data_IF_108560559488
#
_entry.id   IF_108560559488
#
_cell.length_a   1.000
_cell.length_b   1.000
_cell.length_c   1.000
_cell.angle_alpha   90.00
_cell.angle_beta   90.00
_cell.angle_gamma   90.00
#
_symmetry.space_group_name_H-M   'P 1'
#
loop_
_entity.id
_entity.type
_entity.pdbx_description
1 polymer ?
#
# COMPACT_ATOMS: atom_id res chain seq x y z
N UNK A 1 29.19 1.27 -20.45
CA UNK A 1 27.74 2.38 -20.59
C UNK A 1 26.49 1.60 -20.85
N UNK A 2 26.53 0.85 -22.33
CA UNK A 2 25.75 0.26 -23.00
C UNK A 2 24.76 -1.22 -21.72
N UNK A 3 25.96 -1.54 -21.21
CA UNK A 3 25.45 -3.06 -20.25
C UNK A 3 24.52 -2.16 -19.60
N UNK A 4 24.41 -1.52 -18.42
CA UNK A 4 24.38 -0.50 -17.12
C UNK A 4 23.01 0.05 -17.93
N UNK A 5 22.65 0.70 -18.87
CA UNK A 5 21.50 1.03 -19.65
C UNK A 5 20.37 -0.35 -19.30
N UNK A 6 21.04 -1.05 -20.19
CA UNK A 6 20.12 -2.71 -20.74
C UNK A 6 19.64 -3.22 -19.24
N UNK A 7 20.46 -3.23 -18.32
CA UNK A 7 20.19 -3.65 -17.33
C UNK A 7 19.06 -2.80 -16.51
N UNK A 8 18.97 -1.31 -16.57
CA UNK A 8 18.59 -0.73 -16.15
C UNK A 8 16.69 -0.46 -16.59
N UNK A 9 16.94 -0.55 -18.35
CA UNK A 9 15.57 -0.87 -19.11
C UNK A 9 15.45 -1.88 -18.11
N UNK A 10 15.32 -3.34 -18.46
CA UNK A 10 15.11 -4.46 -18.12
C UNK A 10 14.04 -4.54 -16.59
N UNK A 11 15.33 -3.37 -15.52
CA UNK A 11 14.73 -3.74 -14.53
C UNK A 11 13.12 -2.32 -14.27
N UNK A 12 13.45 -1.81 -14.88
CA UNK A 12 12.17 -0.83 -14.80
C UNK A 12 11.22 -1.30 -15.73
N UNK A 13 11.43 -2.63 -16.83
CA UNK A 13 10.08 -3.18 -17.46
C UNK A 13 9.92 -4.18 -16.53
N UNK A 14 10.42 -4.83 -15.79
CA UNK A 14 10.13 -6.14 -14.43
C UNK A 14 9.52 -5.11 -13.57
N UNK A 15 9.07 -3.86 -12.88
CA UNK A 15 8.54 -2.93 -12.05
C UNK A 15 7.48 -2.49 -12.69
N UNK A 16 7.11 -2.63 -13.75
CA UNK A 16 5.97 -2.26 -14.62
C UNK A 16 6.02 -0.65 -15.68
N UNK A 17 7.26 -1.02 -16.29
CA UNK A 17 7.10 -0.08 -17.28
C UNK A 17 6.73 2.06 -17.29
N UNK A 18 5.63 1.57 -16.86
CA UNK A 18 4.90 2.87 -16.27
C UNK A 18 4.24 3.05 -14.69
N UNK A 19 3.99 4.08 -14.99
CA UNK A 19 3.07 4.69 -13.79
C UNK A 19 2.07 4.30 -13.67
N UNK A 20 1.47 3.71 -12.23
CA UNK A 20 0.63 2.77 -11.96
C UNK A 20 -0.56 3.87 -11.45
N UNK A 21 -1.15 4.68 -11.59
CA UNK A 21 -1.58 5.80 -10.86
C UNK A 21 -3.25 5.28 -9.95
N UNK A 22 -3.79 5.83 -9.23
CA UNK A 22 -4.68 5.49 -8.74
C UNK A 22 -5.63 6.13 -9.76
N UNK A 23 -6.85 5.37 -10.61
CA UNK A 23 -8.03 5.91 -11.05
C UNK A 23 -9.13 5.84 -10.46
N UNK A 24 -9.83 7.05 -9.86
CA UNK A 24 -11.15 7.07 -9.80
C UNK A 24 -12.04 7.62 -10.69
N UNK A 25 -13.09 6.39 -10.34
CA UNK A 25 -14.03 6.18 -11.43
C UNK A 25 -15.16 7.81 -11.38
N UNK A 26 -16.10 7.69 -12.39
CA UNK A 26 -16.86 8.99 -12.51
C UNK A 26 -17.95 8.62 -11.31
N UNK A 27 -18.31 7.22 -10.94
CA UNK A 27 -19.15 6.55 -10.11
C UNK A 27 -18.42 7.13 -8.34
N UNK A 28 -19.83 7.61 -7.65
CA UNK A 28 -19.57 8.50 -6.64
C UNK A 28 -20.99 7.34 -5.48
N UNK A 29 -19.75 7.27 -4.34
CA UNK A 29 -18.63 7.04 -3.76
C UNK A 29 -17.90 6.32 -4.61
N UNK A 30 -16.45 6.79 -4.75
CA UNK A 30 -15.70 5.67 -4.96
C UNK A 30 -15.35 5.11 -3.58
N UNK A 31 -15.14 3.37 -3.60
CA UNK A 31 -14.56 2.94 -2.40
C UNK A 31 -13.21 2.23 -2.86
N UNK A 32 -12.81 2.39 -1.89
CA UNK A 32 -10.88 1.75 -2.25
C UNK A 32 -11.08 1.05 -0.42
N UNK A 33 -10.72 0.09 -0.73
CA UNK A 33 -10.65 -1.00 0.02
C UNK A 33 -9.02 -1.41 0.47
N UNK A 34 -8.48 -1.20 1.11
CA UNK A 34 -6.97 -1.64 1.73
C UNK A 34 -7.07 -2.95 2.79
N UNK A 35 -6.15 -3.84 1.95
CA UNK A 35 -6.27 -5.50 2.58
C UNK A 35 -4.54 -5.49 3.05
N UNK A 36 -4.74 -6.47 3.82
CA UNK A 36 -2.68 -6.81 4.45
C UNK A 36 -3.07 -7.65 5.50
N UNK A 37 -1.87 -7.88 5.75
CA UNK A 37 -1.61 -8.41 7.08
C UNK A 37 -1.33 -7.70 8.38
N UNK A 38 -1.76 -7.93 9.74
CA UNK A 38 -1.74 -7.23 10.74
C UNK A 38 -0.25 -6.84 10.86
N UNK A 39 -0.31 -5.55 11.35
CA UNK A 39 1.25 -4.64 11.42
C UNK A 39 1.80 -4.24 9.68
N UNK A 40 0.85 -4.17 9.35
CA UNK A 40 1.45 -4.07 7.35
C UNK A 40 1.61 -2.64 7.11
N UNK A 41 1.09 -1.90 8.18
CA UNK A 41 0.53 -0.38 8.33
C UNK A 41 -0.79 0.05 7.27
N UNK A 42 -1.49 -0.85 7.13
CA UNK A 42 -2.97 -0.25 6.51
C UNK A 42 -3.44 1.00 7.01
N UNK A 43 -3.71 1.28 8.46
CA UNK A 43 -3.92 2.02 9.18
C UNK A 43 -3.46 3.23 8.94
N UNK A 44 -2.13 3.50 9.25
CA UNK A 44 -0.87 4.78 8.61
C UNK A 44 -1.27 4.91 6.94
N UNK A 45 -1.65 3.96 5.73
CA UNK A 45 -1.41 4.06 4.54
C UNK A 45 -3.30 4.41 4.58
N UNK A 46 -4.22 4.27 5.15
CA UNK A 46 -5.18 4.91 4.73
C UNK A 46 -5.69 6.31 4.74
N UNK A 47 -4.91 6.79 6.07
CA UNK A 47 -4.49 7.85 6.99
C UNK A 47 -3.84 8.92 5.61
N UNK A 48 -2.76 8.47 4.99
CA UNK A 48 -2.19 9.09 4.09
C UNK A 48 -2.50 9.24 3.12
N UNK A 49 -3.26 8.00 2.47
CA UNK A 49 -4.20 8.09 1.23
C UNK A 49 -5.28 9.24 1.17
N UNK A 50 -5.84 9.21 2.42
CA UNK A 50 -6.72 10.10 2.27
C UNK A 50 -6.71 11.40 2.53
N UNK A 51 -5.10 11.90 3.19
CA UNK A 51 -4.40 13.20 2.99
C UNK A 51 -4.35 13.78 1.68
N UNK A 52 -3.44 12.78 0.85
CA UNK A 52 -3.33 12.92 -0.13
C UNK A 52 -4.57 13.32 -1.36
N UNK A 53 -5.21 12.45 -0.82
CA UNK A 53 -6.98 12.55 -1.99
C UNK A 53 -7.21 13.65 -1.31
N UNK A 54 -7.50 14.46 -0.42
CA UNK A 54 -8.21 15.55 0.25
C UNK A 54 -6.82 17.03 -0.51
N UNK A 55 -5.60 16.63 -0.31
CA UNK A 55 -4.90 17.75 -1.02
C UNK A 55 -5.24 17.64 -2.81
N UNK A 56 -5.88 16.64 -3.77
CA UNK A 56 -6.03 16.73 -4.81
C UNK A 56 -7.84 16.93 -5.00
N UNK A 57 -8.28 18.17 -3.56
CA UNK A 57 -9.54 18.16 -3.90
C UNK A 57 -10.81 17.64 -3.62
N UNK A 58 -10.52 16.21 -3.40
CA UNK A 58 -11.69 14.96 -3.12
C UNK A 58 -11.96 15.38 -1.66
N UNK A 59 -13.01 14.77 -1.19
CA UNK A 59 -13.74 14.66 0.05
C UNK A 59 -13.74 13.33 0.42
N UNK A 60 -12.34 13.06 1.32
CA UNK A 60 -12.33 11.19 1.44
C UNK A 60 -13.44 11.12 2.84
N UNK A 61 -14.10 9.99 3.26
CA UNK A 61 -13.86 9.46 4.41
C UNK A 61 -13.42 7.96 4.64
N UNK A 62 -12.81 8.32 5.89
CA UNK A 62 -11.97 7.00 6.64
C UNK A 62 -13.45 5.92 7.28
N UNK A 63 -13.29 4.47 6.61
CA UNK A 63 -13.76 4.06 7.69
C UNK A 63 -13.18 2.97 8.43
N UNK A 64 -13.47 2.61 9.80
CA UNK A 64 -13.10 1.68 10.70
C UNK A 64 -13.71 0.12 10.36
N UNK A 65 -12.99 -0.83 9.64
CA UNK A 65 -13.47 -1.84 9.63
C UNK A 65 -12.65 -3.11 10.29
N UNK A 66 -11.66 -2.73 11.18
CA UNK A 66 -11.23 -3.78 12.18
C UNK A 66 -11.87 -3.39 13.55
N UNK A 67 -13.05 -4.12 13.43
CA UNK A 67 -14.23 -4.13 14.27
C UNK A 67 -13.37 -5.62 15.70
N UNK A 68 -12.16 -5.75 15.23
CA UNK A 68 -11.75 -7.46 16.59
C UNK A 68 -10.67 -6.26 16.89
N UNK A 69 -9.95 -5.44 16.57
CA UNK A 69 -8.68 -4.39 17.23
C UNK A 69 -9.69 -2.63 17.46
N UNK A 70 -10.40 -2.55 18.96
CA UNK A 70 -10.23 -1.46 19.11
C UNK A 70 -9.50 -0.44 18.97
N UNK A 71 -8.36 -0.27 19.32
CA UNK A 71 -7.15 0.33 19.79
C UNK A 71 -6.87 0.88 17.89
N UNK A 72 -7.31 0.03 16.91
CA UNK A 72 -7.05 0.09 15.36
C UNK A 72 -7.75 1.34 14.91
N UNK A 73 -9.47 1.31 15.71
CA UNK A 73 -10.12 2.20 15.10
C UNK A 73 -9.71 3.28 16.34
N UNK A 74 -9.67 3.63 17.07
CA UNK A 74 -8.90 4.88 17.49
C UNK A 74 -7.74 5.38 16.83
N UNK A 75 -6.59 4.63 16.64
CA UNK A 75 -5.53 5.09 15.47
C UNK A 75 -6.18 5.56 14.48
N UNK A 76 -6.78 5.32 13.96
CA UNK A 76 -7.74 5.82 12.93
C UNK A 76 -8.36 6.80 13.04
N UNK A 77 -8.93 7.37 14.41
CA UNK A 77 -10.05 8.19 14.35
C UNK A 77 -8.91 8.94 14.94
N UNK A 78 -7.20 9.01 15.33
CA UNK A 78 -6.70 9.93 15.97
C UNK A 78 -5.79 10.65 14.45
N UNK A 79 -5.52 10.06 13.88
CA UNK A 79 -4.88 9.94 12.51
C UNK A 79 -5.95 11.19 11.20
N UNK A 80 -7.06 10.87 11.31
CA UNK A 80 -8.05 11.23 10.67
C UNK A 80 -8.37 12.76 11.30
N UNK A 81 -8.34 12.83 12.94
CA UNK A 81 -8.46 14.11 13.24
C UNK A 81 -7.08 15.12 12.97
N UNK A 82 -5.95 14.73 13.04
CA UNK A 82 -4.59 15.10 12.78
C UNK A 82 -4.46 15.85 10.86
N UNK A 83 -5.12 15.22 10.13
CA UNK A 83 -5.30 15.69 8.95
C UNK A 83 -6.75 16.01 8.62
N UNK A 84 -7.49 16.53 9.28
CA UNK A 84 -8.83 16.40 9.34
C UNK A 84 -9.67 16.07 8.48
N UNK A 85 -9.38 14.50 8.19
CA UNK A 85 -10.34 14.27 7.82
C UNK A 85 -11.38 12.93 8.63
N UNK A 86 -12.70 13.13 7.86
CA UNK A 86 -13.60 12.42 9.07
C UNK A 86 -13.59 10.99 9.32
N UNK A 87 -13.92 9.96 10.31
CA UNK A 87 -14.00 9.06 10.74
C UNK A 87 -15.24 8.44 10.80
N UNK A 88 -15.34 7.20 10.24
CA UNK A 88 -16.76 6.28 10.16
C UNK A 88 -16.12 5.02 11.19
N UNK A 89 -17.19 5.22 12.25
CA UNK A 89 -16.40 3.95 12.83
C UNK A 89 -17.99 3.27 13.89
N UNK A 90 -18.17 2.22 13.04
CA UNK A 90 -19.67 1.66 12.73
C UNK A 90 -20.05 0.74 14.24
N UNK A 91 -21.45 1.12 14.52
CA UNK A 91 -22.10 0.99 15.95
C UNK A 91 -21.76 -0.26 16.98
N UNK A 92 -20.51 -0.94 16.90
CA UNK A 92 -19.92 -1.83 17.23
C UNK A 92 -20.64 -3.01 17.11
N UNK A 93 -21.55 -2.66 16.37
CA UNK A 93 -22.61 -4.47 15.89
C UNK A 93 -21.67 -5.31 15.03
N UNK A 94 -21.22 -5.94 15.89
CA UNK A 94 -20.64 -7.29 15.90
C UNK A 94 -21.05 -8.18 14.23
N UNK A 95 -19.87 -7.98 14.03
CA UNK A 95 -19.40 -9.08 12.64
C UNK A 95 -19.06 -10.20 13.69
N UNK A 96 -19.78 -10.83 14.30
CA UNK A 96 -19.63 -12.70 14.34
C UNK A 96 -18.87 -12.10 15.89
N UNK A 97 -19.02 -12.54 16.78
CA UNK A 97 -18.30 -12.76 18.03
C UNK A 97 -17.61 -14.15 17.95
N UNK A 98 -16.46 -14.07 17.25
CA UNK A 98 -15.30 -14.66 16.20
C UNK A 98 -14.14 -13.69 17.25
N UNK A 99 -14.30 -13.80 18.12
CA UNK A 99 -12.79 -13.63 19.51
C UNK A 99 -13.33 -14.93 19.61
N UNK A 100 -12.67 -15.40 18.80
CA UNK A 100 -11.65 -17.14 19.16
C UNK A 100 -10.46 -16.62 18.85
N UNK A 101 -10.03 -17.08 20.30
CA UNK A 101 -7.99 -16.94 20.31
C UNK A 101 -7.77 -17.84 19.52
N UNK A 102 -6.87 -16.99 18.38
CA UNK A 102 -6.11 -17.49 17.22
C UNK A 102 -6.70 -17.62 16.07
N UNK A 103 -7.24 -16.32 15.38
CA UNK A 103 -7.37 -15.50 14.09
C UNK A 103 -6.01 -16.62 12.99
N UNK A 104 -5.99 -17.35 12.36
CA UNK A 104 -5.67 -18.13 11.89
C UNK A 104 -5.42 -17.11 10.20
N UNK A 105 -4.73 -17.25 9.52
CA UNK A 105 -4.61 -15.97 8.14
C UNK A 105 -5.39 -16.80 7.32
N UNK A 106 -6.04 -17.98 7.24
CA UNK A 106 -7.04 -18.58 6.59
C UNK A 106 -8.70 -17.53 7.29
N UNK A 107 -8.79 -17.01 8.16
CA UNK A 107 -9.63 -16.20 8.71
C UNK A 107 -9.80 -15.08 8.34
N UNK A 108 -8.74 -14.51 8.24
CA UNK A 108 -8.71 -13.01 7.71
C UNK A 108 -8.76 -12.90 6.30
N UNK A 109 -8.31 -13.83 5.67
CA UNK A 109 -8.66 -13.76 3.98
C UNK A 109 -10.11 -14.07 3.89
N UNK A 110 -10.80 -14.67 4.78
CA UNK A 110 -12.10 -14.94 4.65
C UNK A 110 -12.83 -13.61 4.74
N UNK A 111 -12.65 -12.74 6.35
CA UNK A 111 -13.09 -11.98 6.34
C UNK A 111 -12.98 -10.38 5.30
N UNK A 112 -12.05 -10.52 4.47
CA UNK A 112 -11.35 -9.28 3.06
C UNK A 112 -12.93 -9.71 2.12
N UNK A 113 -12.62 -11.34 1.96
CA UNK A 113 -13.11 -11.94 0.72
C UNK A 113 -15.45 -11.45 1.03
N UNK A 114 -15.51 -11.42 2.13
CA UNK A 114 -16.91 -10.90 2.33
C UNK A 114 -17.01 -9.70 3.09
N UNK A 115 -16.31 -8.58 3.52
CA UNK A 115 -16.15 -7.60 3.07
C UNK A 115 -15.95 -7.04 1.26
N UNK A 116 -15.05 -7.70 0.98
CA UNK A 116 -15.74 -7.27 -0.38
C UNK A 116 -16.77 -7.16 -1.18
N UNK A 117 -17.60 -9.02 -1.21
CA UNK A 117 -18.48 -9.09 -1.48
C UNK A 117 -19.66 -7.95 -1.38
N UNK A 118 -19.80 -7.63 -0.10
CA UNK A 118 -20.71 -6.67 0.83
C UNK A 118 -20.80 -5.38 0.44
N UNK A 119 -19.38 -4.69 0.09
CA UNK A 119 -19.38 -3.31 -0.04
C UNK A 119 -18.91 -3.11 -1.40
N UNK A 120 -18.30 -4.03 -2.36
CA UNK A 120 -18.00 -4.32 -3.97
C UNK A 120 -17.19 -2.67 -4.17
N UNK A 121 -15.90 -2.76 -3.52
CA UNK A 121 -15.09 -1.96 -3.89
C UNK A 121 -14.41 -1.75 -5.35
N UNK A 122 -14.45 -0.29 -5.40
CA UNK A 122 -13.86 0.08 -6.97
C UNK A 122 -12.31 -0.67 -6.97
N UNK A 123 -11.84 -0.31 -5.83
CA UNK A 123 -10.19 -0.83 -5.97
C UNK A 123 -9.82 -1.26 -4.76
N UNK A 124 -9.16 -2.65 -4.91
CA UNK A 124 -8.49 -3.19 -3.58
C UNK A 124 -7.20 -2.84 -3.70
N UNK A 125 -6.05 -2.41 -2.53
CA UNK A 125 -5.12 -2.24 -2.34
C UNK A 125 -4.37 -2.84 -1.34
N UNK A 126 -2.95 -3.60 -1.75
CA UNK A 126 -2.65 -4.45 -0.72
C UNK A 126 -1.93 -4.00 0.01
N UNK A 127 -2.08 -3.57 1.25
CA UNK A 127 -0.45 -2.87 2.28
C UNK A 127 0.82 -4.07 2.10
N UNK A 128 1.55 -3.58 1.85
CA UNK A 128 2.61 -4.98 2.32
C UNK A 128 3.93 -3.49 2.80
N UNK A 129 4.69 -4.32 4.16
CA UNK A 129 5.79 -3.59 4.52
C UNK A 129 7.02 -4.27 3.95
N UNK A 130 7.60 -3.50 3.22
CA UNK A 130 8.64 -3.39 2.91
C UNK A 130 9.90 -4.54 3.60
N UNK A 131 9.66 -4.50 4.90
CA UNK A 131 11.14 -4.73 5.78
C UNK A 131 10.85 -6.34 6.28
N UNK A 132 9.50 -7.40 5.90
CA UNK A 132 9.03 -8.28 5.93
C UNK A 132 9.83 -9.31 5.48
N UNK A 133 10.60 -9.20 4.36
CA UNK A 133 11.45 -9.91 3.86
C UNK A 133 10.38 -10.89 2.82
N UNK A 134 10.98 -12.39 2.69
CA UNK A 134 10.00 -13.56 1.99
C UNK A 134 8.75 -13.84 1.90
N UNK A 135 8.62 -13.77 3.59
CA UNK A 135 6.87 -13.95 4.18
C UNK A 135 5.88 -13.39 3.90
N UNK A 136 6.69 -12.14 3.26
CA UNK A 136 5.39 -11.18 2.76
C UNK A 136 5.37 -11.69 1.10
N UNK A 137 6.23 -12.11 0.40
CA UNK A 137 5.52 -12.62 -0.70
C UNK A 137 4.71 -14.18 -0.73
N UNK A 138 4.96 -14.86 0.46
CA UNK A 138 4.12 -16.02 0.39
C UNK A 138 2.82 -15.15 0.68
N UNK A 139 2.50 -14.59 1.38
CA UNK A 139 1.13 -13.78 1.72
C UNK A 139 0.16 -12.81 0.65
N UNK A 140 1.19 -12.47 -0.02
CA UNK A 140 1.35 -11.52 -1.30
C UNK A 140 0.73 -12.23 -2.29
N UNK A 141 1.17 -13.58 -2.76
CA UNK A 141 0.49 -15.14 -3.57
C UNK A 141 -0.82 -15.31 -3.05
N UNK A 142 -0.68 -15.49 -1.36
CA UNK A 142 -2.24 -16.17 -0.97
C UNK A 142 -3.32 -15.26 -1.14
N UNK A 143 -3.13 -13.90 -1.26
CA UNK A 143 -4.39 -12.72 -0.94
C UNK A 143 -4.23 -12.33 -2.48
N UNK A 144 -3.47 -12.39 -3.41
CA UNK A 144 -3.72 -12.52 -4.54
C UNK A 144 -4.87 -13.71 -5.19
N UNK A 145 -4.65 -14.45 -4.95
CA UNK A 145 -5.49 -16.35 -5.35
C UNK A 145 -6.76 -16.02 -4.58
N UNK A 146 -7.45 -15.36 -3.79
CA UNK A 146 -8.44 -15.28 -2.75
C UNK A 146 -9.59 -13.92 -2.94
N UNK A 147 -8.23 -12.86 -2.79
CA UNK A 147 -8.82 -11.64 -2.49
C UNK A 147 -8.75 -10.67 -3.99
N UNK A 148 -7.97 -11.34 -5.07
CA UNK A 148 -7.70 -10.50 -5.95
C UNK A 148 -7.81 -8.81 -5.93
N UNK A 149 -6.75 -8.64 -5.60
CA UNK A 149 -6.25 -7.38 -5.29
C UNK A 149 -6.13 -6.37 -6.38
N UNK A 150 -6.00 -4.72 -6.71
CA UNK A 150 -6.25 -4.11 -7.76
C UNK A 150 -4.44 -3.72 -8.03
N UNK A 151 -3.87 -3.47 -6.93
CA UNK A 151 -2.59 -3.09 -6.57
C UNK A 151 -2.23 -3.25 -5.39
N UNK A 152 -0.71 -3.06 -5.02
CA UNK A 152 0.01 -2.44 -3.91
C UNK A 152 0.41 -0.97 -3.56
N UNK A 153 0.66 -1.01 -2.29
CA UNK A 153 0.97 0.14 -1.40
C UNK A 153 2.44 -0.70 -0.71
N UNK A 154 3.45 -0.24 -0.64
CA UNK A 154 4.75 -0.62 -0.14
C UNK A 154 4.87 0.20 1.01
N UNK A 155 4.74 -0.67 1.97
CA UNK A 155 4.92 0.74 3.68
C UNK A 155 6.27 0.11 3.83
N UNK A 156 6.56 1.16 5.01
CA UNK A 156 8.46 1.28 5.67
C UNK A 156 9.04 0.77 4.49
N UNK A 157 9.18 1.90 3.40
CA UNK A 157 10.37 2.04 2.62
C UNK A 157 11.85 2.73 2.62
N UNK A 158 11.31 3.31 4.07
CA UNK A 158 12.60 3.91 4.42
C UNK A 158 14.08 2.49 5.58
N UNK A 159 13.13 1.56 5.82
CA UNK A 159 14.03 0.41 5.82
C UNK A 159 14.51 -0.51 4.59
N UNK A 160 14.11 -0.57 3.50
CA UNK A 160 14.41 -0.68 2.70
C UNK A 160 15.41 0.17 1.65
N UNK A 161 16.37 -0.14 1.91
CA UNK A 161 17.54 0.70 1.61
C UNK A 161 17.48 0.78 -0.26
N UNK A 162 17.49 -0.67 -0.98
CA UNK A 162 17.56 -0.82 -1.86
C UNK A 162 16.34 -1.18 -2.82
N UNK A 163 15.60 -1.50 -2.29
CA UNK A 163 13.96 -1.42 -2.92
C UNK A 163 13.87 -2.86 -3.17
N UNK A 164 14.60 -3.86 -3.37
CA UNK A 164 14.45 -5.19 -3.73
C UNK A 164 13.32 -5.81 -3.87
N UNK A 165 12.28 -5.40 -2.32
CA UNK A 165 11.03 -6.04 -1.89
C UNK A 165 10.38 -5.42 -2.92
N UNK A 166 10.25 -4.06 -3.81
CA UNK A 166 9.22 -3.60 -5.15
C UNK A 166 9.49 -4.54 -5.74
N UNK A 167 10.53 -5.21 -5.91
CA UNK A 167 10.49 -6.27 -7.40
C UNK A 167 10.16 -7.51 -7.53
N UNK A 168 10.50 -7.95 -6.06
CA UNK A 168 10.13 -9.71 -5.20
C UNK A 168 8.35 -9.63 -5.58
N UNK A 169 7.90 -8.55 -5.07
CA UNK A 169 6.40 -7.92 -4.99
C UNK A 169 5.74 -8.14 -6.40
N UNK A 170 6.60 -7.21 -7.78
CA UNK A 170 6.17 -7.41 -8.39
C UNK A 170 5.69 -8.46 -9.26
N UNK A 171 6.70 -9.31 -9.29
CA UNK A 171 7.02 -10.86 -9.75
C UNK A 171 6.07 -11.80 -9.42
N UNK A 172 6.53 -11.97 -8.09
CA UNK A 172 5.31 -13.16 -7.31
C UNK A 172 4.18 -12.63 -8.01
N UNK A 173 3.35 -11.40 -7.30
CA UNK A 173 1.85 -10.98 -7.75
C UNK A 173 1.50 -10.32 -9.21
N UNK A 174 2.35 -10.23 -9.73
CA UNK A 174 1.73 -9.51 -11.42
C UNK A 174 1.10 -7.96 -11.12
N UNK A 175 0.82 -7.87 -10.17
CA UNK A 175 0.46 -6.26 -9.49
C UNK A 175 0.88 -5.50 -9.38
N UNK A 176 0.67 -4.08 -10.16
CA UNK A 176 1.17 -3.08 -10.38
C UNK A 176 1.51 -2.33 -8.61
N UNK A 177 2.62 -1.85 -8.60
CA UNK A 177 2.66 -1.08 -7.30
C UNK A 177 2.09 0.50 -7.39
N UNK A 178 1.36 1.05 -6.47
CA UNK A 178 0.70 2.02 -6.72
C UNK A 178 1.43 3.43 -6.44
N UNK A 179 1.92 3.03 -4.93
CA UNK A 179 2.19 3.82 -4.02
C UNK A 179 3.77 3.07 -3.35
N UNK A 180 4.27 3.90 -2.79
CA UNK A 180 5.57 4.04 -1.44
C UNK A 180 5.12 4.65 -0.54
N UNK A 181 5.91 4.40 1.16
CA UNK A 181 5.02 4.93 2.11
C UNK A 181 6.41 5.15 2.71
N UNK A 182 6.61 5.88 3.26
CA UNK A 182 8.23 6.39 4.43
C UNK A 182 7.86 6.82 5.46
N UNK A 183 8.22 6.55 6.41
CA UNK A 183 8.19 6.94 7.66
C UNK A 183 6.68 7.68 8.11
N UNK A 184 6.33 8.30 9.22
CA UNK A 184 5.13 8.58 9.98
C UNK A 184 4.40 9.80 9.25
N UNK A 185 4.98 10.87 8.91
CA UNK A 185 3.94 11.92 8.10
C UNK A 185 3.00 11.95 7.00
N UNK A 186 2.18 12.44 7.74
CA UNK A 186 1.00 12.71 6.72
C UNK A 186 1.24 12.72 4.79
N UNK A 187 2.49 13.76 4.13
CA UNK A 187 2.44 13.67 3.24
C UNK A 187 3.82 12.88 2.65
N UNK A 188 4.30 11.43 3.37
CA UNK A 188 4.85 10.93 2.60
C UNK A 188 4.99 9.60 2.21
N UNK A 189 3.20 9.72 1.25
CA UNK A 189 2.79 9.20 0.58
C UNK A 189 3.38 9.29 -1.18
N UNK A 190 3.78 8.46 -1.58
CA UNK A 190 4.02 9.11 -3.01
C UNK A 190 4.07 7.68 -4.00
N UNK A 191 3.80 8.35 -5.18
CA UNK A 191 3.42 7.70 -6.24
C UNK A 191 4.88 6.56 -6.56
N UNK A 192 4.16 5.00 -6.70
CA UNK A 192 5.81 4.24 -7.48
C UNK A 192 6.11 4.60 -8.85
N UNK A 193 7.34 4.99 -9.31
CA UNK A 193 7.95 5.06 -10.84
C UNK A 193 8.80 4.03 -10.89
N UNK A 194 8.47 2.93 -11.30
CA UNK A 194 9.22 1.79 -12.15
C UNK A 194 10.65 2.16 -12.52
N UNK A 195 11.25 3.65 -13.15
CA UNK A 195 12.25 4.01 -13.26
C UNK A 195 12.68 4.26 -12.36
N UNK A 196 12.72 5.30 -11.24
CA UNK A 196 13.50 5.80 -9.94
C UNK A 196 13.74 4.53 -9.24
N UNK A 197 12.76 3.45 -9.15
CA UNK A 197 13.11 2.39 -8.54
C UNK A 197 14.19 1.45 -8.82
N UNK A 198 14.13 1.26 -10.25
CA UNK A 198 15.09 0.63 -11.14
C UNK A 198 16.86 0.92 -10.65
N UNK A 199 16.86 2.55 -10.66
CA UNK A 199 17.89 3.37 -10.55
C UNK A 199 18.17 3.24 -9.13
N UNK A 200 17.62 3.14 -8.13
CA UNK A 200 17.66 3.06 -6.53
C UNK A 200 17.95 1.28 -6.24
N UNK A 201 17.69 0.23 -6.84
CA UNK A 201 17.99 -0.92 -7.25
C UNK A 201 19.65 -1.17 -7.78
N UNK A 202 19.67 -0.58 -8.26
CA UNK A 202 21.33 -0.50 -8.91
C UNK A 202 22.37 0.49 -8.19
N UNK A 203 21.63 1.24 -7.30
CA UNK A 203 22.63 2.16 -6.31
C UNK A 203 22.58 3.55 -7.09
N UNK A 204 22.41 3.70 -8.45
CA UNK A 204 22.73 5.08 -9.00
C UNK A 204 22.04 6.36 -8.97
N UNK A 205 21.32 6.38 -7.67
CA UNK A 205 21.06 7.46 -6.67
C UNK A 205 21.79 8.21 -6.08
N UNK A 206 23.02 7.53 -5.72
CA UNK A 206 23.50 8.04 -5.48
C UNK A 206 25.25 9.10 -6.10
N UNK A 207 24.86 8.14 -7.21
CA UNK A 207 25.94 8.97 -9.00
C UNK A 207 25.01 10.23 -8.78
N UNK A 208 23.86 10.10 -8.78
CA UNK A 208 23.15 11.39 -9.57
C UNK A 208 23.04 12.46 -8.88
N UNK A 209 23.14 11.99 -7.86
CA UNK A 209 23.78 13.63 -6.16
C UNK A 209 24.90 13.69 -6.10
N UNK A 210 26.07 13.25 -6.83
CA UNK A 210 27.16 12.99 -6.38
C UNK A 210 27.41 14.04 -7.74
N UNK A 211 27.26 13.37 -9.03
CA UNK A 211 27.28 14.61 -10.56
C UNK A 211 26.83 15.56 -10.18
N UNK A 212 25.33 16.01 -9.56
CA UNK A 212 24.99 17.27 -9.00
C UNK A 212 25.64 18.40 -8.41
N UNK A 213 26.08 17.45 -7.41
CA UNK A 213 26.81 18.29 -6.57
C UNK A 213 28.27 18.74 -7.01
N UNK A 214 28.83 18.42 -7.94
CA UNK A 214 30.11 18.36 -8.59
C UNK A 214 30.38 19.08 -9.70
N UNK A 215 29.05 19.53 -10.01
CA UNK A 215 28.79 20.47 -11.70
C UNK A 215 28.28 21.80 -10.75
N UNK A 216 28.08 22.21 -9.41
CA UNK A 216 27.95 23.25 -8.89
C UNK A 216 29.08 24.09 -8.15
#
# INVERSE_FOLDING_TARGET
QNVIKIVLDELTELLGRTDSKLVLSSRIPNVIMLVGLQGSGKTTAAAKLAYRLKQENHSPLLVACDVYRPAAADQLETLGGEIGVRVYRGDGQDPVKIAQEGIQDDEMMDEAENIKRAVKPDQILMVVDAMTGQDVVNVASAFSQRVDFDGVIMSKMDGDARGGGALSIKQVTGKPIKFISSGEKPDSLEEFHPDRMAKRILGMGDVVSLIESAVK
#
